data_IF_826185420985
#
_entry.id   IF_826185420985
#
_cell.length_a   1.000
_cell.length_b   1.000
_cell.length_c   1.000
_cell.angle_alpha   90.00
_cell.angle_beta   90.00
_cell.angle_gamma   90.00
#
_symmetry.space_group_name_H-M   'P 1'
#
loop_
_entity.id
_entity.type
_entity.pdbx_description
1 polymer ?
#
# COMPACT_ATOMS: atom_id res chain seq x y z
N UNK A 1 -8.21 10.56 15.82
CA UNK A 1 -8.07 11.66 15.04
C UNK A 1 -7.79 11.96 13.40
N UNK A 2 -8.50 12.27 12.27
CA UNK A 2 -8.31 11.95 10.97
C UNK A 2 -7.69 13.74 10.39
N UNK A 3 -7.73 13.61 9.11
CA UNK A 3 -7.83 14.30 8.48
C UNK A 3 -8.71 15.35 7.53
N UNK A 4 -8.40 16.68 7.51
CA UNK A 4 -9.51 17.63 6.93
C UNK A 4 -9.35 18.00 5.40
N UNK A 5 -10.63 17.85 4.77
CA UNK A 5 -10.15 18.29 3.30
C UNK A 5 -11.28 19.43 3.18
N UNK A 6 -11.12 20.53 2.30
CA UNK A 6 -12.02 21.14 1.73
C UNK A 6 -12.53 21.36 0.29
N UNK A 7 -11.91 20.65 -0.13
CA UNK A 7 -11.85 20.60 -1.92
C UNK A 7 -13.49 20.26 -1.99
N UNK A 8 -14.15 20.88 -2.84
CA UNK A 8 -16.09 20.61 -3.24
C UNK A 8 -15.71 19.39 -3.85
N UNK A 9 -15.00 18.67 -4.35
CA UNK A 9 -15.14 17.63 -4.81
C UNK A 9 -14.27 16.48 -4.60
N UNK A 10 -13.80 16.81 -3.26
CA UNK A 10 -13.38 15.32 -2.34
C UNK A 10 -14.33 14.97 -1.97
N UNK A 11 -14.49 12.95 -2.21
CA UNK A 11 -15.43 12.43 -1.65
C UNK A 11 -14.23 10.71 -1.28
N UNK A 12 -14.66 10.34 -0.09
CA UNK A 12 -14.46 8.93 0.22
C UNK A 12 -14.27 8.08 -1.30
N UNK A 13 -13.86 7.11 -1.59
CA UNK A 13 -13.41 6.23 -2.30
C UNK A 13 -12.18 4.94 -1.50
N UNK A 14 -12.76 3.62 -2.12
CA UNK A 14 -11.80 2.97 -1.70
C UNK A 14 -10.52 2.97 -2.33
N UNK A 15 -9.63 2.69 -1.97
CA UNK A 15 -7.98 2.53 -2.71
C UNK A 15 -7.37 1.43 -3.46
N UNK A 16 -8.37 0.15 -3.51
CA UNK A 16 -8.53 -0.63 -3.86
C UNK A 16 -7.06 -2.04 -3.86
N UNK A 17 -6.75 -2.93 -4.55
CA UNK A 17 -5.89 -4.05 -4.77
C UNK A 17 -4.54 -2.92 -5.34
N UNK A 18 -3.20 -3.15 -4.25
CA UNK A 18 -2.31 -2.27 -4.93
C UNK A 18 -1.19 -3.24 -5.27
N UNK A 19 -0.32 -3.14 -6.36
CA UNK A 19 0.63 -4.01 -6.81
C UNK A 19 1.84 -3.94 -6.27
N UNK A 20 3.16 -5.19 -6.50
CA UNK A 20 4.39 -4.67 -5.75
C UNK A 20 5.19 -3.73 -6.28
N UNK A 21 5.11 -2.85 -7.60
CA UNK A 21 5.19 -1.66 -8.06
C UNK A 21 5.38 -0.75 -7.08
N UNK A 22 3.70 -0.53 -6.39
CA UNK A 22 3.40 0.67 -5.24
C UNK A 22 3.96 0.32 -4.24
N UNK A 23 3.92 -1.06 -3.91
CA UNK A 23 4.62 -1.26 -2.21
C UNK A 23 6.06 -0.52 -1.94
N UNK A 24 7.21 -1.25 -3.08
CA UNK A 24 8.34 -0.59 -3.36
C UNK A 24 8.21 0.34 -2.99
N UNK A 25 7.84 1.96 -3.77
CA UNK A 25 7.44 2.83 -3.81
C UNK A 25 6.93 3.82 -2.42
N UNK A 26 6.47 2.89 -2.29
CA UNK A 26 5.69 3.68 -0.86
C UNK A 26 6.46 3.42 0.38
N UNK A 27 7.37 2.11 0.62
CA UNK A 27 8.43 1.89 1.24
C UNK A 27 9.51 2.79 1.22
N UNK A 28 10.07 3.13 0.36
CA UNK A 28 11.25 4.08 -0.22
C UNK A 28 10.64 5.19 0.48
N UNK A 29 9.46 5.88 -0.06
CA UNK A 29 9.00 7.16 0.58
C UNK A 29 8.82 7.23 2.20
N UNK A 30 8.04 6.24 2.95
CA UNK A 30 8.39 6.17 4.32
C UNK A 30 9.44 6.11 4.78
N UNK A 31 10.72 4.98 4.13
CA UNK A 31 11.82 4.58 4.55
C UNK A 31 11.81 3.23 5.65
N UNK A 32 10.54 2.52 5.20
CA UNK A 32 10.48 1.32 5.89
C UNK A 32 10.79 0.29 4.74
N UNK A 33 10.87 -1.05 5.35
CA UNK A 33 11.32 -1.99 4.58
C UNK A 33 9.84 -2.65 3.69
N UNK A 34 10.16 -3.24 2.68
CA UNK A 34 8.91 -3.80 2.14
C UNK A 34 8.16 -4.86 2.58
N UNK A 35 8.91 -5.60 3.50
CA UNK A 35 8.38 -6.89 4.26
C UNK A 35 7.08 -5.93 5.30
N UNK A 36 7.74 -4.78 5.82
CA UNK A 36 6.52 -3.52 7.12
C UNK A 36 5.62 -3.46 6.32
N UNK A 37 5.79 -2.91 4.83
CA UNK A 37 4.75 -2.35 4.64
C UNK A 37 3.98 -3.43 4.13
N UNK A 38 4.26 -4.85 3.36
CA UNK A 38 3.42 -5.69 3.03
C UNK A 38 2.60 -6.37 4.10
N UNK A 39 3.10 -6.29 5.50
CA UNK A 39 2.67 -6.62 6.88
C UNK A 39 1.71 -5.97 6.85
N UNK A 40 1.45 -4.33 7.17
CA UNK A 40 1.00 -3.28 7.03
C UNK A 40 -0.35 -3.37 6.16
N UNK A 41 -0.41 -3.50 5.22
CA UNK A 41 -1.44 -3.42 3.66
C UNK A 41 -1.47 -4.80 3.09
N UNK A 42 -1.55 -5.83 4.00
CA UNK A 42 -1.96 -7.11 3.89
C UNK A 42 -3.07 -7.54 2.84
N UNK A 43 -4.00 -6.93 3.51
CA UNK A 43 -5.83 -6.70 3.31
C UNK A 43 -5.92 -5.96 2.18
N UNK A 44 -4.96 -5.10 1.38
CA UNK A 44 -4.92 -4.70 0.26
C UNK A 44 -3.78 -4.69 -0.72
N UNK A 45 -2.66 -6.07 -0.67
CA UNK A 45 -1.25 -6.29 -1.65
C UNK A 45 -2.39 -7.14 -3.16
N UNK A 46 -2.60 -7.01 -4.30
CA UNK A 46 -3.12 -7.65 -5.24
C UNK A 46 -2.14 -8.85 -5.98
N UNK A 47 -1.08 -8.95 -4.64
CA UNK A 47 -0.18 -10.43 -5.10
C UNK A 47 -0.06 -11.08 -3.69
N UNK A 48 0.57 -11.92 -3.50
CA UNK A 48 1.01 -12.96 -2.46
C UNK A 48 2.17 -12.84 -2.29
N UNK A 49 2.57 -11.82 -1.40
CA UNK A 49 4.06 -11.52 -0.94
C UNK A 49 5.29 -12.81 -0.68
N UNK A 50 4.25 -14.03 -0.17
CA UNK A 50 5.40 -15.31 0.72
C UNK A 50 5.27 -16.27 -0.86
N UNK A 51 4.89 -15.77 -1.74
CA UNK A 51 4.66 -16.53 -3.35
C UNK A 51 6.08 -16.05 -3.91
N UNK A 52 5.84 -14.75 -4.13
CA UNK A 52 6.37 -13.91 -4.76
C UNK A 52 8.10 -13.64 -4.52
N UNK A 53 8.01 -14.12 -2.73
CA UNK A 53 9.52 -13.92 -2.36
C UNK A 53 10.64 -15.11 -2.78
N UNK A 54 9.65 -16.65 -2.93
CA UNK A 54 10.27 -17.57 -3.28
C UNK A 54 10.32 -17.83 -4.73
N UNK A 55 9.96 -16.87 -5.50
CA UNK A 55 10.10 -16.89 -7.36
C UNK A 55 11.58 -16.11 -7.58
N UNK A 56 11.82 -15.06 -6.27
CA UNK A 56 13.19 -14.32 -6.44
C UNK A 56 14.48 -14.86 -5.98
#
# INVERSE_FOLDING_TARGET
>A
SGIYLAHPQSRYFGVGRIGADQVRDYAERKGMTVAEVERWLSSQLAYDPDADAAAQ
#
